data_IF_538378345208
#
_entry.id   IF_538378345208
#
_cell.length_a   1.000
_cell.length_b   1.000
_cell.length_c   1.000
_cell.angle_alpha   90.00
_cell.angle_beta   90.00
_cell.angle_gamma   90.00
#
_symmetry.space_group_name_H-M   'P 1'
#
loop_
_entity.id
_entity.type
_entity.pdbx_description
1 polymer ?
#
# COMPACT_ATOMS: atom_id res chain seq x y z
N UNK A 1 -27.55 -3.23 -24.01
CA UNK A 1 -27.90 -3.26 -22.64
C UNK A 1 -27.65 -1.78 -22.17
N UNK A 2 -28.44 -0.94 -22.20
CA UNK A 2 -27.59 0.45 -21.80
C UNK A 2 -28.01 0.51 -20.30
N UNK A 3 -26.72 0.55 -19.29
CA UNK A 3 -26.42 0.95 -18.05
C UNK A 3 -27.51 2.35 -17.48
N UNK A 4 -28.47 2.04 -16.78
CA UNK A 4 -29.18 3.02 -16.51
C UNK A 4 -28.50 3.87 -15.45
N UNK A 5 -28.25 5.82 -15.21
CA UNK A 5 -27.75 6.59 -14.35
C UNK A 5 -27.03 6.40 -13.16
N UNK A 6 -28.10 5.55 -12.30
CA UNK A 6 -27.68 5.08 -10.99
C UNK A 6 -26.69 3.77 -11.00
N UNK A 7 -26.96 2.56 -12.00
CA UNK A 7 -25.92 1.36 -11.82
C UNK A 7 -24.16 2.20 -12.47
N UNK A 8 -24.47 3.10 -13.49
CA UNK A 8 -23.12 3.68 -13.56
C UNK A 8 -22.20 4.49 -12.78
N UNK A 9 -22.85 4.96 -11.76
CA UNK A 9 -22.69 5.98 -10.62
C UNK A 9 -22.24 4.57 -9.77
N UNK A 10 -22.88 3.74 -9.18
CA UNK A 10 -22.76 2.26 -8.42
C UNK A 10 -21.28 1.75 -8.95
N UNK A 11 -20.67 1.66 -10.02
CA UNK A 11 -19.83 1.03 -10.75
C UNK A 11 -18.71 1.86 -10.73
N UNK A 12 -18.77 2.87 -10.70
CA UNK A 12 -18.16 4.04 -10.43
C UNK A 12 -16.94 4.14 -9.06
N UNK A 13 -18.16 4.17 -7.74
CA UNK A 13 -17.99 4.01 -6.52
C UNK A 13 -17.25 2.71 -6.16
N UNK A 14 -17.86 1.58 -6.78
CA UNK A 14 -17.08 0.56 -6.41
C UNK A 14 -15.89 0.47 -7.13
N UNK A 15 -15.51 0.82 -8.21
CA UNK A 15 -14.16 0.58 -8.88
C UNK A 15 -13.54 1.30 -8.49
N UNK A 16 -13.50 2.61 -7.72
CA UNK A 16 -12.71 3.66 -6.81
C UNK A 16 -12.37 2.52 -5.88
N UNK A 17 -13.44 2.58 -4.76
CA UNK A 17 -13.59 1.98 -3.78
C UNK A 17 -12.27 0.54 -4.03
N UNK A 18 -12.23 -0.15 -4.41
CA UNK A 18 -11.28 -1.48 -5.01
C UNK A 18 -10.13 -1.05 -5.39
N UNK A 19 -9.82 -0.16 -6.21
CA UNK A 19 -8.71 0.84 -6.75
C UNK A 19 -7.64 1.12 -5.45
N UNK A 20 -8.71 1.52 -4.27
CA UNK A 20 -8.18 2.58 -2.75
C UNK A 20 -7.70 0.81 -2.36
N UNK A 21 -8.71 0.01 -2.14
CA UNK A 21 -8.40 -1.07 -1.30
C UNK A 21 -7.22 -1.82 -1.36
N UNK A 22 -6.81 -1.76 -2.90
CA UNK A 22 -5.73 -2.76 -3.48
C UNK A 22 -4.49 -1.84 -3.26
N UNK A 23 -4.56 -0.63 -3.48
CA UNK A 23 -3.54 0.36 -3.16
C UNK A 23 -2.94 0.23 -1.70
N UNK A 24 -3.90 0.03 -0.94
CA UNK A 24 -3.95 -0.01 0.51
C UNK A 24 -3.16 -1.21 1.00
N UNK A 25 -3.51 -2.41 -0.02
CA UNK A 25 -3.04 -3.66 0.49
C UNK A 25 -1.50 -3.88 -0.23
N UNK A 26 -1.56 -3.44 -1.52
CA UNK A 26 -0.01 -3.14 -1.98
C UNK A 26 1.28 -2.28 -0.59
N UNK A 27 0.55 -1.58 -0.08
CA UNK A 27 2.06 -0.40 0.42
C UNK A 27 1.59 -0.90 2.20
N UNK A 28 0.59 -1.41 2.63
CA UNK A 28 0.38 -2.23 3.60
C UNK A 28 1.14 -3.61 3.64
N UNK A 29 0.76 -4.43 2.66
CA UNK A 29 1.37 -5.69 2.17
C UNK A 29 2.87 -6.33 2.46
N UNK A 30 3.34 -4.64 1.43
CA UNK A 30 4.87 -4.51 1.73
C UNK A 30 4.97 -4.11 2.88
N UNK A 31 4.88 -3.48 3.92
CA UNK A 31 5.06 -2.97 5.11
C UNK A 31 4.90 -4.25 5.76
N UNK A 32 4.09 -5.18 5.93
CA UNK A 32 3.55 -6.37 6.81
C UNK A 32 4.48 -7.09 6.40
N UNK A 33 5.33 -7.75 5.54
CA UNK A 33 6.11 -8.18 4.86
C UNK A 33 7.87 -8.41 4.88
N UNK A 34 7.99 -6.74 4.96
CA UNK A 34 9.30 -6.44 5.52
C UNK A 34 9.47 -6.59 7.00
N UNK A 35 8.49 -5.79 7.74
CA UNK A 35 8.50 -6.29 9.49
C UNK A 35 8.47 -7.85 9.53
N UNK A 36 7.83 -8.61 9.12
CA UNK A 36 7.71 -9.99 9.67
C UNK A 36 9.14 -10.37 10.05
N UNK A 37 10.10 -10.33 8.51
CA UNK A 37 11.20 -10.60 8.89
C UNK A 37 12.19 -10.13 9.80
N UNK A 38 11.72 -9.53 10.60
CA UNK A 38 12.85 -8.94 11.43
C UNK A 38 12.48 -9.27 12.65
N UNK A 39 11.14 -9.27 13.00
CA UNK A 39 10.66 -9.83 14.12
C UNK A 39 11.35 -11.11 14.83
N UNK A 40 11.25 -11.89 14.22
CA UNK A 40 11.87 -13.01 14.22
C UNK A 40 13.59 -13.28 14.79
N UNK A 41 14.48 -11.94 14.21
CA UNK A 41 15.50 -11.37 14.31
C UNK A 41 15.84 -10.54 15.49
N UNK A 42 14.48 -9.86 16.16
CA UNK A 42 14.80 -9.04 17.40
C UNK A 42 14.50 -9.91 18.85
N UNK A 43 13.54 -10.93 18.97
CA UNK A 43 13.31 -11.68 19.95
C UNK A 43 14.43 -12.86 20.86
N UNK A 44 15.71 -12.23 20.01
CA UNK A 44 16.61 -13.10 20.98
C UNK A 44 17.60 -12.33 21.47
N UNK A 45 17.89 -11.01 21.33
CA UNK A 45 19.01 -10.25 21.68
C UNK A 45 18.95 -9.50 23.12
N UNK A 46 20.03 -9.47 24.01
CA UNK A 46 19.43 -8.27 24.83
C UNK A 46 20.51 -6.99 24.60
N UNK A 47 19.47 -6.26 24.80
CA UNK A 47 19.52 -4.62 24.70
C UNK A 47 20.88 -3.91 25.01
N UNK A 48 21.15 -3.95 23.98
CA UNK A 48 22.52 -3.11 23.90
C UNK A 48 22.61 -1.67 23.17
N UNK A 49 23.52 -0.65 23.39
CA UNK A 49 23.25 0.52 22.47
C UNK A 49 23.65 0.49 21.19
N UNK A 50 24.09 -1.00 20.65
CA UNK A 50 24.43 -1.40 19.04
C UNK A 50 22.88 -1.59 18.66
N UNK A 51 22.42 -2.36 19.72
CA UNK A 51 21.20 -3.38 19.01
C UNK A 51 20.04 -1.97 18.78
N UNK A 52 20.16 -0.74 19.57
CA UNK A 52 19.37 0.07 19.17
C UNK A 52 19.43 0.89 17.97
N UNK A 53 21.13 1.17 17.55
CA UNK A 53 21.45 1.80 16.43
C UNK A 53 20.75 0.87 15.30
N UNK A 54 21.14 -0.63 15.12
CA UNK A 54 20.62 -1.78 14.28
C UNK A 54 19.38 -1.65 14.34
N UNK A 55 18.65 -1.43 14.86
CA UNK A 55 16.93 -1.62 15.08
C UNK A 55 16.13 -0.02 14.63
N UNK A 56 17.18 0.88 14.63
CA UNK A 56 17.04 2.36 13.62
C UNK A 56 17.29 2.50 11.90
N UNK A 57 18.16 0.99 11.67
CA UNK A 57 18.82 1.37 10.51
C UNK A 57 17.96 0.45 9.97
N UNK A 58 17.15 -0.47 10.39
CA UNK A 58 16.16 -1.79 10.07
C UNK A 58 15.19 -1.29 9.89
N UNK A 59 14.72 0.00 10.62
CA UNK A 59 13.15 0.57 11.10
C UNK A 59 12.96 1.70 9.66
N UNK A 60 14.50 2.34 9.24
CA UNK A 60 14.35 2.96 8.29
C UNK A 60 14.28 2.72 6.66
N UNK A 61 15.13 1.46 6.53
CA UNK A 61 14.78 0.27 5.84
C UNK A 61 13.91 -0.13 5.19
N UNK A 62 12.92 -0.41 6.16
CA UNK A 62 11.38 -0.27 6.12
C UNK A 62 10.46 0.22 5.95
N UNK A 63 10.93 1.91 6.37
CA UNK A 63 10.05 2.63 6.10
C UNK A 63 10.33 3.53 4.70
N UNK A 64 11.31 2.92 4.10
CA UNK A 64 12.08 3.53 2.43
C UNK A 64 11.53 2.69 1.55
N UNK A 65 11.19 0.84 1.88
CA UNK A 65 10.62 0.19 1.16
C UNK A 65 9.13 0.56 0.85
N UNK A 66 8.76 0.55 2.24
CA UNK A 66 7.00 1.32 1.92
C UNK A 66 6.90 2.98 0.92
N UNK A 67 7.82 3.39 1.64
CA UNK A 67 7.77 5.07 0.89
C UNK A 67 7.60 4.66 -0.95
N UNK A 68 8.75 3.71 -1.36
CA UNK A 68 8.92 3.29 -2.81
C UNK A 68 7.78 2.89 -3.45
N UNK A 69 6.87 1.73 -2.69
CA UNK A 69 5.95 0.86 -3.00
C UNK A 69 5.02 1.82 -3.16
N UNK A 70 4.85 2.59 -1.82
CA UNK A 70 3.86 4.21 -2.24
C UNK A 70 3.80 4.75 -3.46
N UNK A 71 5.26 5.20 -3.30
CA UNK A 71 5.44 6.07 -4.57
C UNK A 71 5.26 5.93 -6.09
N UNK A 72 5.28 4.17 -6.08
CA UNK A 72 4.61 3.16 -7.55
C UNK A 72 3.37 3.00 -7.64
N UNK A 73 2.75 3.09 -6.02
CA UNK A 73 1.53 2.38 -6.77
C UNK A 73 0.37 3.67 -6.27
N UNK A 74 0.85 5.19 -6.16
CA UNK A 74 0.18 5.85 -5.85
C UNK A 74 -0.06 6.50 -7.65
N UNK A 75 0.93 6.81 -8.44
CA UNK A 75 0.61 7.07 -10.24
C UNK A 75 -0.32 5.84 -10.79
N UNK A 76 -0.37 4.72 -10.29
CA UNK A 76 -0.71 3.71 -11.13
C UNK A 76 -2.25 3.66 -10.80
N UNK A 77 -2.57 3.92 -8.84
CA UNK A 77 -3.98 3.90 -8.81
C UNK A 77 -4.75 5.05 -9.24
N UNK A 78 -4.38 6.40 -9.61
CA UNK A 78 -4.27 7.96 -10.03
C UNK A 78 -4.86 7.02 -11.84
N UNK A 79 -4.19 6.97 -11.96
CA UNK A 79 -4.32 6.81 -13.57
C UNK A 79 -5.34 5.71 -13.85
N UNK A 80 -5.99 4.57 -12.89
CA UNK A 80 -6.99 3.58 -12.78
C UNK A 80 -8.09 4.51 -12.48
N UNK A 81 -8.41 5.42 -11.74
CA UNK A 81 -9.65 6.04 -10.96
C UNK A 81 -9.71 7.14 -12.03
N UNK A 82 -8.80 7.75 -12.88
CA UNK A 82 -8.96 8.78 -14.07
C UNK A 82 -9.47 7.94 -15.18
N UNK A 83 -8.85 6.82 -15.34
CA UNK A 83 -9.58 5.87 -16.75
C UNK A 83 -11.03 5.63 -16.06
N UNK A 84 -11.41 5.03 -14.93
CA UNK A 84 -12.58 4.60 -14.35
C UNK A 84 -13.46 6.09 -14.84
N UNK A 85 -13.29 7.18 -14.46
CA UNK A 85 -14.18 8.79 -14.61
C UNK A 85 -14.23 8.87 -16.41
N UNK A 86 -13.32 8.53 -16.87
CA UNK A 86 -13.23 8.38 -18.47
C UNK A 86 -14.36 7.29 -19.69
N UNK A 87 -13.97 5.88 -18.71
CA UNK A 87 -14.87 5.20 -19.58
C UNK A 87 -16.54 4.99 -18.72
N UNK A 88 -16.80 5.72 -17.54
CA UNK A 88 -18.14 5.55 -16.87
C UNK A 88 -18.92 7.25 -16.97
N UNK A 89 -18.83 7.52 -18.41
CA UNK A 89 -19.43 8.81 -18.66
C UNK A 89 -21.01 9.00 -18.57
#
# INVERSE_FOLDING_TARGET
MMLTSKCKSSIRWVSIALVSLFYYLLVGGVGAISFDKDIMYFSEKTISVEYHKASLEIMQEHTNSVYLAAFIAFPICMSLILIIFKKVR
#
